data_IF_050336340080
#
_entry.id   IF_050336340080
#
_cell.length_a   1.000
_cell.length_b   1.000
_cell.length_c   1.000
_cell.angle_alpha   90.00
_cell.angle_beta   90.00
_cell.angle_gamma   90.00
#
_symmetry.space_group_name_H-M   'P 1'
#
loop_
_entity.id
_entity.type
_entity.pdbx_description
1 polymer ?
#
# COMPACT_ATOMS: atom_id res chain seq x y z
N UNK A 1 -4.21 -6.00 -10.05
CA UNK A 1 -3.89 -5.04 -9.78
C UNK A 1 -3.28 -3.87 -11.00
N UNK A 2 -3.91 -2.83 -10.99
CA UNK A 2 -3.76 -1.57 -12.22
C UNK A 2 -1.71 -1.45 -12.25
N UNK A 3 -0.86 -1.95 -12.98
CA UNK A 3 0.18 -1.08 -13.29
C UNK A 3 0.74 0.02 -12.69
N UNK A 4 -0.10 0.91 -13.26
CA UNK A 4 0.38 2.39 -13.21
C UNK A 4 -0.42 3.32 -11.63
N UNK A 5 -0.86 2.47 -11.11
CA UNK A 5 -1.29 2.51 -9.60
C UNK A 5 0.08 2.01 -9.01
N UNK A 6 0.45 0.71 -9.22
CA UNK A 6 1.17 0.23 -8.40
C UNK A 6 2.52 0.52 -8.71
N UNK A 7 3.41 0.89 -9.80
CA UNK A 7 4.36 2.20 -10.41
C UNK A 7 4.38 3.44 -9.34
N UNK A 8 2.91 4.22 -9.19
CA UNK A 8 2.63 5.64 -9.07
C UNK A 8 3.10 5.56 -6.78
N UNK A 9 2.51 4.11 -6.39
CA UNK A 9 2.66 4.15 -4.93
C UNK A 9 4.37 3.41 -4.48
N UNK A 10 5.02 3.13 -6.15
CA UNK A 10 6.45 2.78 -5.78
C UNK A 10 7.40 4.16 -5.70
N UNK A 11 6.98 5.00 -6.19
CA UNK A 11 7.78 6.21 -7.17
C UNK A 11 7.58 6.96 -5.40
N UNK A 12 6.05 7.03 -5.06
CA UNK A 12 5.88 7.51 -3.95
C UNK A 12 6.69 7.14 -2.48
N UNK A 13 7.08 5.62 -2.40
CA UNK A 13 8.12 5.01 -1.22
C UNK A 13 9.26 5.77 -1.66
N UNK A 14 9.81 5.26 -3.23
CA UNK A 14 11.19 6.13 -3.77
C UNK A 14 11.63 7.51 -3.46
N UNK A 15 10.70 8.61 -3.64
CA UNK A 15 10.89 10.05 -3.18
C UNK A 15 11.24 10.28 -1.82
N UNK A 16 10.45 9.35 -0.55
CA UNK A 16 10.66 9.38 0.48
C UNK A 16 11.43 8.67 1.39
N UNK A 17 12.70 8.30 0.62
CA UNK A 17 13.78 7.26 0.88
C UNK A 17 13.42 6.00 1.68
N UNK A 18 12.19 5.31 1.26
CA UNK A 18 11.63 4.64 1.93
C UNK A 18 12.43 2.91 1.68
N UNK A 19 12.29 2.09 2.50
CA UNK A 19 13.04 0.53 1.92
C UNK A 19 11.62 0.02 1.32
N UNK A 20 11.30 -0.11 -0.04
CA UNK A 20 9.94 -1.24 -0.73
C UNK A 20 10.50 -2.02 -1.20
N UNK A 21 9.74 -3.00 -1.59
CA UNK A 21 9.56 -4.52 -2.54
C UNK A 21 7.96 -4.69 -3.07
N UNK A 22 8.07 -5.20 -4.61
CA UNK A 22 6.75 -5.38 -4.81
C UNK A 22 6.48 -7.01 -4.48
N UNK A 23 5.48 -6.99 -4.16
CA UNK A 23 4.62 -8.55 -3.01
C UNK A 23 3.58 -8.37 -3.79
N UNK A 24 3.16 -9.88 -3.86
CA UNK A 24 1.63 -10.35 -4.02
C UNK A 24 0.87 -10.73 -2.77
N UNK A 25 -0.23 -10.20 -2.81
CA UNK A 25 -0.78 -10.58 -1.53
C UNK A 25 -1.43 -11.66 -1.39
N UNK A 26 -1.29 -12.40 -0.02
CA UNK A 26 -1.16 -14.41 0.22
C UNK A 26 -2.86 -14.07 1.14
N UNK A 27 -3.42 -13.24 1.20
CA UNK A 27 -4.86 -12.85 2.03
C UNK A 27 -5.93 -12.19 0.73
N UNK A 28 -7.08 -12.87 1.17
CA UNK A 28 -8.31 -11.65 0.21
C UNK A 28 -8.08 -10.72 1.18
N UNK A 29 -8.31 -9.57 0.07
CA UNK A 29 -8.93 -8.01 0.48
C UNK A 29 -9.99 -7.63 -0.51
N UNK A 30 -10.86 -6.69 -0.16
CA UNK A 30 -11.56 -6.09 -1.02
C UNK A 30 -11.11 -5.29 -2.32
N UNK A 31 -10.17 -5.00 -2.30
CA UNK A 31 -9.20 -4.22 -2.92
C UNK A 31 -9.15 -5.19 -4.72
N UNK A 32 -9.18 -6.43 -4.24
CA UNK A 32 -8.86 -7.77 -5.18
C UNK A 32 -9.93 -7.21 -6.08
N UNK A 33 -11.50 -7.40 -5.65
CA UNK A 33 -12.36 -6.86 -6.29
C UNK A 33 -12.76 -5.85 -6.48
N UNK A 34 -12.41 -4.69 -5.86
CA UNK A 34 -12.26 -3.58 -6.55
C UNK A 34 -11.37 -3.05 -7.93
N UNK A 35 -10.35 -4.19 -7.89
CA UNK A 35 -9.63 -4.18 -8.97
C UNK A 35 -10.11 -4.75 -10.14
N UNK A 36 -11.34 -5.72 -10.60
CA UNK A 36 -12.47 -5.61 -11.43
C UNK A 36 -13.14 -4.21 -12.48
N UNK A 37 -13.10 -3.28 -11.41
CA UNK A 37 -13.84 -2.24 -12.07
C UNK A 37 -13.47 -0.81 -11.84
N UNK A 38 -12.03 -0.98 -11.44
CA UNK A 38 -11.55 0.65 -11.24
C UNK A 38 -9.53 -0.02 -11.14
N UNK A 39 -9.07 1.11 -11.30
CA UNK A 39 -7.72 0.79 -11.48
C UNK A 39 -7.03 1.01 -9.88
N UNK A 40 -6.81 -0.40 -9.41
CA UNK A 40 -6.43 -0.18 -8.08
C UNK A 40 -4.50 -0.87 -7.88
N UNK A 41 -4.55 -0.64 -6.72
CA UNK A 41 -3.40 -1.00 -5.90
C UNK A 41 -3.23 -0.71 -4.88
N UNK A 42 -2.34 -1.99 -3.70
CA UNK A 42 -2.34 -1.73 -2.97
C UNK A 42 -0.93 -1.73 -1.51
N UNK A 43 -1.14 -0.59 -0.57
CA UNK A 43 0.40 -0.38 0.32
C UNK A 43 0.67 -1.54 1.42
N UNK A 44 1.35 -2.16 1.40
CA UNK A 44 1.52 -2.76 2.87
C UNK A 44 2.58 -2.10 3.78
N UNK A 45 2.35 -2.72 4.96
CA UNK A 45 3.96 -2.40 5.96
C UNK A 45 3.92 -3.73 6.75
N UNK A 46 5.19 -4.26 7.37
CA UNK A 46 5.22 -4.99 8.32
C UNK A 46 4.45 -4.94 9.35
N UNK A 47 4.11 -6.13 9.67
CA UNK A 47 3.37 -7.00 10.94
C UNK A 47 4.07 -7.69 11.48
N UNK A 48 4.45 -7.26 13.46
CA UNK A 48 5.13 -7.87 13.77
C UNK A 48 5.13 -9.50 13.94
N UNK A 49 6.30 -10.36 13.54
CA UNK A 49 6.61 -11.59 13.14
C UNK A 49 5.27 -12.39 12.51
N UNK A 50 4.81 -11.12 11.59
CA UNK A 50 4.27 -11.37 10.39
C UNK A 50 2.59 -12.29 10.97
N UNK A 51 2.45 -11.85 12.17
CA UNK A 51 1.48 -12.72 12.49
C UNK A 51 0.12 -11.68 12.53
N UNK A 52 -0.69 -12.08 12.11
CA UNK A 52 -2.75 -11.48 11.68
C UNK A 52 -3.15 -12.38 12.39
N UNK A 53 -4.62 -11.89 12.58
CA UNK A 53 -5.80 -13.00 13.14
C UNK A 53 -5.76 -13.30 14.54
N UNK A 54 -5.06 -12.56 15.08
CA UNK A 54 -4.30 -12.93 16.56
C UNK A 54 -4.22 -11.68 17.34
N UNK A 55 -4.82 -12.12 18.40
CA UNK A 55 -4.17 -10.66 19.90
C UNK A 55 -3.40 -10.30 20.01
N UNK A 56 -2.08 -10.81 19.70
CA UNK A 56 -0.31 -10.28 19.67
C UNK A 56 -0.05 -9.41 18.27
N UNK A 57 -1.14 -9.66 17.06
CA UNK A 57 -0.99 -8.48 15.99
C UNK A 57 -0.71 -7.14 16.35
N UNK A 58 0.58 -6.62 15.55
CA UNK A 58 1.25 -5.35 16.17
C UNK A 58 1.72 -5.41 15.01
N UNK A 59 2.13 -3.72 15.12
CA UNK A 59 2.73 -3.10 13.94
C UNK A 59 3.27 -1.81 14.46
N UNK A 60 4.74 -1.29 14.25
CA UNK A 60 5.55 -0.68 15.09
C UNK A 60 5.12 0.92 14.48
N UNK A 61 4.95 1.32 15.10
CA UNK A 61 4.33 3.36 14.83
C UNK A 61 4.89 3.69 13.95
N UNK A 62 6.13 3.70 13.51
CA UNK A 62 6.95 4.06 12.18
C UNK A 62 6.75 3.84 11.12
N UNK A 63 6.10 2.37 11.11
CA UNK A 63 5.41 1.71 9.83
C UNK A 63 4.30 1.76 9.91
N UNK A 64 3.39 2.49 10.62
CA UNK A 64 1.85 2.91 10.63
C UNK A 64 1.83 4.43 9.72
N UNK A 65 3.07 4.97 10.20
CA UNK A 65 3.21 6.57 9.77
C UNK A 65 3.66 6.19 8.58
N UNK A 66 5.12 5.66 7.74
CA UNK A 66 5.22 5.32 6.73
C UNK A 66 4.45 4.75 5.76
N UNK A 67 3.18 3.90 6.12
CA UNK A 67 2.36 3.18 5.12
C UNK A 67 1.22 4.11 5.36
N UNK A 68 0.62 5.25 6.20
CA UNK A 68 -0.05 5.79 5.87
C UNK A 68 0.22 7.04 5.07
N UNK A 69 1.56 7.78 4.68
CA UNK A 69 1.56 8.82 4.07
C UNK A 69 1.91 8.26 2.85
N UNK A 70 2.53 7.15 2.05
CA UNK A 70 2.55 6.85 1.36
C UNK A 70 0.63 6.61 1.02
N UNK A 71 0.16 6.11 1.54
CA UNK A 71 -1.14 5.98 0.86
C UNK A 71 -2.12 7.60 0.83
N UNK A 72 -1.88 8.31 1.59
CA UNK A 72 -1.80 9.48 1.40
C UNK A 72 -1.40 10.46 -0.09
N UNK A 73 -0.45 9.97 -0.26
CA UNK A 73 0.33 11.02 -1.21
C UNK A 73 0.30 9.95 -2.31
N UNK A 74 0.26 8.74 -2.30
CA UNK A 74 -0.33 8.08 -3.54
C UNK A 74 -1.58 8.03 -4.20
N UNK A 75 -3.22 8.17 -3.08
CA UNK A 75 -4.39 8.92 -3.32
C UNK A 75 -4.37 10.06 -3.66
N UNK A 76 -3.33 11.35 -3.32
CA UNK A 76 -3.79 12.76 -3.84
C UNK A 76 -2.96 12.83 -5.14
N UNK A 77 -1.86 12.18 -5.56
CA UNK A 77 -1.45 12.10 -6.69
C UNK A 77 -2.33 11.73 -7.46
N UNK A 78 -3.18 10.76 -7.30
CA UNK A 78 -3.75 9.90 -8.69
C UNK A 78 -5.15 10.55 -8.42
N UNK A 79 -5.71 11.60 -7.64
CA UNK A 79 -6.71 12.86 -7.55
C UNK A 79 -6.28 13.70 -8.31
N UNK A 80 -5.16 13.73 -8.27
CA UNK A 80 -4.48 15.91 -9.13
C UNK A 80 -4.62 15.19 -10.85
N UNK A 81 -4.56 13.70 -10.89
CA UNK A 81 -4.05 13.60 -12.46
C UNK A 81 -5.29 13.67 -13.24
N UNK A 82 -5.02 15.01 -14.44
CA UNK A 82 -5.74 15.23 -15.24
C UNK A 82 -6.61 14.27 -15.91
N UNK A 83 -7.99 14.88 -16.36
CA UNK A 83 -9.06 13.72 -17.09
C UNK A 83 -8.40 13.23 -18.88
#
# INVERSE_FOLDING_TARGET
FDPACVNMVEQVEHSRGYSYLRSSSGAGYDAKYMADICPTAMVFIPCKDGLSHNELEDAAEKRLISGSQVLLNSAFEKAMEPE
#
